data_IF_389382836496
#
_entry.id   IF_389382836496
#
_cell.length_a   1.000
_cell.length_b   1.000
_cell.length_c   1.000
_cell.angle_alpha   90.00
_cell.angle_beta   90.00
_cell.angle_gamma   90.00
#
_symmetry.space_group_name_H-M   'P 1'
#
loop_
_entity.id
_entity.type
_entity.pdbx_description
1 polymer ?
#
# COMPACT_ATOMS: atom_id res chain seq x y z
N UNK A 1 -18.83 33.98 9.09
CA UNK A 1 -19.78 33.25 8.55
C UNK A 1 -19.06 31.81 8.08
N UNK A 2 -19.86 30.69 8.55
CA UNK A 2 -18.96 29.30 8.27
C UNK A 2 -19.70 28.65 6.83
N UNK A 3 -18.74 28.41 5.70
CA UNK A 3 -19.37 27.92 4.69
C UNK A 3 -18.08 26.57 4.36
N UNK A 4 -18.88 25.29 4.39
CA UNK A 4 -18.80 23.93 3.55
C UNK A 4 -18.61 23.95 2.19
N UNK A 5 -17.69 23.41 1.70
CA UNK A 5 -17.72 23.22 -0.01
C UNK A 5 -17.02 21.81 -0.32
N UNK A 6 -17.72 20.76 -0.66
CA UNK A 6 -17.24 19.50 -1.33
C UNK A 6 -16.34 19.89 -2.39
N UNK A 7 -15.36 19.49 -2.51
CA UNK A 7 -14.21 19.05 -3.81
C UNK A 7 -14.83 18.14 -4.70
N UNK A 8 -14.26 17.71 -6.07
CA UNK A 8 -14.95 17.18 -7.07
C UNK A 8 -13.68 15.74 -6.69
N UNK A 9 -13.05 15.35 -5.35
CA UNK A 9 -12.37 14.50 -5.19
C UNK A 9 -13.17 14.10 -4.12
N UNK A 10 -14.23 14.52 -3.77
CA UNK A 10 -15.27 13.37 -2.43
C UNK A 10 -15.27 14.36 -1.06
N UNK A 11 -14.53 15.24 -1.20
CA UNK A 11 -13.48 15.65 0.37
C UNK A 11 -14.73 16.93 0.36
N UNK A 12 -14.89 17.57 1.42
CA UNK A 12 -15.64 18.44 2.37
C UNK A 12 -14.52 18.93 2.95
N UNK A 13 -14.05 20.59 2.56
CA UNK A 13 -13.31 21.53 3.16
C UNK A 13 -14.19 22.59 3.60
N UNK A 14 -13.59 23.03 4.94
CA UNK A 14 -14.22 24.22 5.25
C UNK A 14 -13.20 25.36 5.17
N UNK A 15 -14.24 26.50 4.66
CA UNK A 15 -13.63 28.24 4.37
C UNK A 15 -14.03 28.71 5.12
N UNK A 16 -12.77 29.59 5.96
CA UNK A 16 -12.48 30.85 6.84
C UNK A 16 -11.76 31.54 6.82
N UNK A 17 -12.52 32.78 6.33
CA UNK A 17 -11.65 33.87 5.97
C UNK A 17 -11.01 33.89 4.49
N UNK A 18 -11.80 33.03 3.29
CA UNK A 18 -11.11 33.08 1.91
C UNK A 18 -10.17 31.72 2.42
N UNK A 19 -9.52 30.82 3.17
CA UNK A 19 -8.26 30.36 3.00
C UNK A 19 -8.81 28.53 3.78
N UNK A 20 -8.59 27.51 3.01
CA UNK A 20 -9.18 26.10 2.88
C UNK A 20 -8.66 25.92 3.81
N UNK A 21 -9.82 25.41 4.80
CA UNK A 21 -8.87 24.03 6.28
C UNK A 21 -9.68 22.53 5.77
N UNK A 22 -8.13 21.69 6.00
CA UNK A 22 -9.37 20.32 6.44
C UNK A 22 -10.05 20.23 7.71
N UNK A 23 -10.91 19.55 7.16
CA UNK A 23 -12.09 19.27 8.13
C UNK A 23 -10.99 17.82 8.99
N UNK A 24 -10.08 17.96 10.05
CA UNK A 24 -10.09 16.53 10.76
C UNK A 24 -10.76 16.06 11.59
N UNK A 25 -10.99 15.28 11.89
CA UNK A 25 -12.28 14.63 13.38
C UNK A 25 -11.09 14.97 14.13
N UNK A 26 -11.99 15.65 15.64
CA UNK A 26 -11.18 15.92 16.68
C UNK A 26 -10.86 14.49 17.70
N UNK A 27 -9.72 13.96 17.05
CA UNK A 27 -9.25 12.79 18.36
C UNK A 27 -8.30 13.80 19.35
N UNK A 28 -8.44 13.22 20.72
CA UNK A 28 -7.24 13.82 21.33
C UNK A 28 -5.91 13.25 21.35
N UNK A 29 -4.65 13.96 20.82
CA UNK A 29 -3.44 13.00 20.98
C UNK A 29 -2.97 13.26 22.40
N UNK A 30 -3.50 12.14 22.96
CA UNK A 30 -2.78 12.15 24.18
C UNK A 30 -1.81 10.79 24.49
N UNK A 31 -0.58 11.25 24.08
CA UNK A 31 0.73 11.41 24.64
C UNK A 31 1.14 10.78 26.30
N UNK A 32 1.00 9.37 26.37
CA UNK A 32 1.61 8.37 27.46
C UNK A 32 2.01 6.80 27.17
N UNK A 33 2.90 6.37 26.84
CA UNK A 33 3.49 5.33 27.11
C UNK A 33 2.77 4.18 27.34
N UNK A 34 2.24 2.98 26.55
CA UNK A 34 2.25 1.77 26.86
C UNK A 34 2.40 0.94 25.24
N UNK A 35 3.32 0.32 25.56
CA UNK A 35 3.36 -0.92 24.58
C UNK A 35 2.83 -1.03 23.68
N UNK A 36 3.10 -0.90 21.96
CA UNK A 36 1.80 -1.66 21.41
C UNK A 36 1.11 -2.50 21.87
N UNK A 37 0.10 -2.91 21.58
CA UNK A 37 -0.81 -4.18 21.44
C UNK A 37 -0.80 -4.67 20.28
N UNK A 38 0.19 -5.58 19.98
CA UNK A 38 0.29 -6.21 18.96
C UNK A 38 -0.71 -6.64 17.75
N UNK A 39 -1.57 -5.97 17.83
CA UNK A 39 -2.77 -6.26 17.05
C UNK A 39 -3.12 -5.33 16.06
N UNK A 40 -3.02 -3.93 16.60
CA UNK A 40 -3.06 -2.36 16.11
C UNK A 40 -1.78 -2.01 15.14
N UNK A 41 -1.58 -2.03 14.16
CA UNK A 41 -1.04 -1.76 12.80
C UNK A 41 -0.04 -0.49 13.52
N UNK A 42 1.50 -0.64 13.31
CA UNK A 42 2.12 0.70 12.27
C UNK A 42 3.53 -0.12 12.20
N UNK A 43 4.41 0.89 10.67
CA UNK A 43 3.93 1.31 9.63
C UNK A 43 3.69 0.21 8.81
N UNK A 44 2.82 -0.02 7.23
CA UNK A 44 3.65 -0.55 6.58
C UNK A 44 5.11 0.04 5.92
N UNK A 45 5.87 -0.87 6.32
CA UNK A 45 7.23 -0.52 6.02
C UNK A 45 7.04 -0.18 4.20
N UNK A 46 7.49 0.99 3.85
CA UNK A 46 7.39 0.76 2.44
C UNK A 46 9.11 0.01 1.52
N UNK A 47 7.93 -1.46 0.85
CA UNK A 47 9.07 -1.75 0.09
C UNK A 47 10.29 -1.47 -0.28
N UNK A 48 10.90 -1.22 0.32
CA UNK A 48 12.63 -0.81 -0.30
C UNK A 48 12.79 -1.94 -1.48
N UNK A 49 14.15 -1.18 -2.32
CA UNK A 49 14.53 -2.21 -3.71
C UNK A 49 14.67 -3.93 -2.96
N UNK A 50 15.11 -4.10 -1.80
CA UNK A 50 15.55 -5.78 -1.25
C UNK A 50 14.45 -6.56 -1.18
N UNK A 51 13.31 -5.76 -1.10
CA UNK A 51 12.04 -6.51 -0.72
C UNK A 51 11.54 -7.43 -1.68
N UNK A 52 11.21 -6.83 -3.08
CA UNK A 52 10.50 -7.61 -4.16
C UNK A 52 11.06 -8.71 -4.21
N UNK A 53 12.61 -8.72 -4.73
CA UNK A 53 13.29 -9.68 -5.15
C UNK A 53 13.26 -11.06 -4.00
N UNK A 54 12.98 -10.67 -2.80
CA UNK A 54 13.23 -11.32 -1.54
C UNK A 54 12.28 -11.97 -1.23
N UNK A 55 11.20 -10.92 -1.66
CA UNK A 55 9.79 -11.64 -1.38
C UNK A 55 9.73 -13.34 -2.53
N UNK A 56 9.77 -12.29 -3.95
CA UNK A 56 9.96 -13.27 -4.20
C UNK A 56 10.31 -15.02 -4.98
N UNK A 57 11.47 -14.69 -4.32
CA UNK A 57 12.74 -15.65 -3.89
C UNK A 57 12.00 -16.50 -2.69
N UNK A 58 11.35 -16.29 -1.41
CA UNK A 58 10.97 -17.07 -0.53
C UNK A 58 8.95 -17.44 -1.04
N UNK A 59 8.62 -16.64 -1.85
CA UNK A 59 7.85 -17.66 -2.69
C UNK A 59 7.73 -19.06 -3.70
N UNK A 60 9.32 -19.03 -4.06
CA UNK A 60 10.46 -20.03 -5.10
C UNK A 60 9.77 -19.95 -6.36
N UNK A 61 9.07 -18.62 -6.87
CA UNK A 61 9.00 -18.63 -8.04
C UNK A 61 10.63 -17.69 -8.93
N UNK A 62 10.11 -17.84 -10.42
CA UNK A 62 10.53 -16.98 -11.35
C UNK A 62 10.37 -15.79 -11.34
N UNK A 63 10.74 -14.77 -12.10
CA UNK A 63 10.45 -13.78 -12.92
C UNK A 63 9.06 -13.60 -13.38
N UNK A 64 8.98 -14.54 -14.04
CA UNK A 64 7.81 -14.61 -15.05
C UNK A 64 7.20 -15.28 -14.21
N UNK A 65 6.45 -16.21 -13.30
CA UNK A 65 6.01 -16.93 -12.43
C UNK A 65 5.28 -15.53 -11.49
N UNK A 66 6.04 -14.90 -11.19
CA UNK A 66 5.73 -14.13 -10.31
C UNK A 66 4.92 -12.30 -10.92
N UNK A 67 5.84 -12.25 -12.10
CA UNK A 67 5.24 -11.16 -12.73
C UNK A 67 3.37 -11.83 -13.33
N UNK A 68 3.27 -13.03 -13.52
CA UNK A 68 1.84 -13.79 -14.14
C UNK A 68 1.02 -13.85 -12.83
N UNK A 69 1.30 -14.11 -11.46
CA UNK A 69 0.63 -13.92 -10.24
C UNK A 69 0.05 -13.10 -9.64
N UNK A 70 0.92 -11.76 -10.14
CA UNK A 70 0.37 -10.27 -9.54
C UNK A 70 -0.40 -9.39 -10.71
N UNK A 71 -0.28 -9.60 -11.81
CA UNK A 71 -1.03 -8.96 -13.13
C UNK A 71 -0.30 -8.17 -13.79
N UNK A 72 1.19 -8.56 -13.31
CA UNK A 72 1.77 -7.42 -14.41
C UNK A 72 2.82 -8.04 -15.20
N UNK A 73 3.41 -6.94 -16.36
CA UNK A 73 4.62 -7.20 -17.39
C UNK A 73 5.72 -7.88 -16.71
N UNK A 74 6.93 -8.71 -17.21
CA UNK A 74 7.57 -9.16 -16.47
C UNK A 74 8.91 -8.16 -16.38
N UNK A 75 8.55 -6.69 -16.67
CA UNK A 75 9.99 -6.14 -17.16
C UNK A 75 8.96 -4.75 -16.50
N UNK A 76 8.15 -4.92 -15.63
CA UNK A 76 7.33 -4.30 -13.77
C UNK A 76 8.45 -4.94 -13.17
N UNK A 77 8.42 -6.22 -12.90
CA UNK A 77 8.90 -6.69 -11.68
C UNK A 77 10.65 -6.98 -12.09
N UNK A 78 10.79 -6.59 -13.27
CA UNK A 78 12.99 -6.97 -13.59
C UNK A 78 12.95 -4.90 -13.29
N UNK A 79 12.01 -4.19 -13.20
CA UNK A 79 12.46 -2.83 -13.34
C UNK A 79 12.36 -2.18 -11.57
N UNK A 80 11.30 -2.82 -10.84
CA UNK A 80 11.69 -3.13 -9.09
C UNK A 80 12.78 -3.67 -8.24
N UNK A 81 12.82 -5.10 -9.04
CA UNK A 81 13.76 -5.79 -8.72
C UNK A 81 15.74 -4.95 -9.03
N UNK A 82 15.45 -4.27 -9.56
CA UNK A 82 16.64 -3.36 -10.31
C UNK A 82 16.64 -1.99 -9.55
N UNK A 83 15.52 -1.49 -9.06
CA UNK A 83 15.66 -0.44 -8.70
C UNK A 83 15.38 1.16 -9.24
N UNK A 84 15.19 0.53 -10.98
CA UNK A 84 14.89 1.88 -11.77
C UNK A 84 13.75 2.41 -11.62
N UNK A 85 12.45 1.60 -10.78
CA UNK A 85 11.32 1.79 -10.40
C UNK A 85 10.76 1.71 -9.29
N UNK A 86 9.95 2.19 -8.61
CA UNK A 86 9.46 1.72 -7.02
C UNK A 86 8.23 0.97 -7.58
N UNK A 87 7.09 -0.04 -6.64
CA UNK A 87 6.21 0.27 -6.50
C UNK A 87 5.57 1.21 -6.04
N UNK A 88 3.99 1.42 -6.55
CA UNK A 88 3.06 2.57 -5.88
C UNK A 88 1.92 2.16 -5.88
N UNK A 89 0.70 2.55 -4.94
CA UNK A 89 -0.19 2.43 -4.99
C UNK A 89 -0.59 1.28 -4.28
N UNK A 90 -1.61 0.56 -5.22
CA UNK A 90 -2.18 -0.94 -5.15
C UNK A 90 -0.80 -1.97 -4.86
N UNK A 91 0.08 -1.60 -5.77
CA UNK A 91 1.00 -2.68 -6.11
C UNK A 91 2.08 -2.47 -5.09
N UNK A 92 1.98 -1.90 -4.22
CA UNK A 92 3.06 -1.47 -3.10
C UNK A 92 2.43 -2.57 -1.73
N UNK A 93 0.73 -2.10 -1.52
CA UNK A 93 -0.02 -2.73 -0.30
C UNK A 93 -0.16 -4.03 -0.95
N UNK A 94 -0.18 -4.18 -2.27
CA UNK A 94 -0.50 -6.33 -2.33
C UNK A 94 0.93 -6.66 -1.97
N UNK A 95 2.22 -6.32 -2.58
CA UNK A 95 3.44 -6.75 -1.86
C UNK A 95 3.87 -6.39 -0.43
N UNK A 96 3.05 -5.89 0.12
CA UNK A 96 3.13 -5.69 1.84
C UNK A 96 1.73 -7.08 2.45
N UNK A 97 1.18 -7.40 1.69
CA UNK A 97 0.15 -8.66 2.44
C UNK A 97 1.26 -9.59 1.85
N UNK A 98 1.99 -10.00 0.58
CA UNK A 98 2.49 -11.05 0.15
C UNK A 98 3.73 -11.29 1.12
N UNK A 99 4.30 -10.25 2.38
CA UNK A 99 5.22 -10.36 2.73
C UNK A 99 5.09 -11.06 3.86
N UNK A 100 3.36 -10.86 4.18
CA UNK A 100 2.72 -11.33 6.06
C UNK A 100 2.21 -12.79 5.37
N UNK A 101 2.06 -13.08 4.33
CA UNK A 101 1.23 -14.16 4.13
C UNK A 101 0.68 -14.66 2.57
N UNK A 102 1.93 -15.49 2.14
CA UNK A 102 2.59 -15.06 0.76
C UNK A 102 1.71 -16.50 0.27
N UNK A 103 1.54 -17.48 0.74
CA UNK A 103 0.65 -18.53 0.34
C UNK A 103 -0.96 -18.17 0.37
N UNK A 104 -1.69 -17.70 0.86
CA UNK A 104 -2.65 -17.26 0.89
C UNK A 104 -3.04 -16.35 -0.26
N UNK A 105 -2.41 -15.39 -0.45
CA UNK A 105 -2.36 -14.23 -1.34
C UNK A 105 -2.37 -14.92 -2.55
N UNK A 106 -1.39 -15.95 -3.19
CA UNK A 106 -0.89 -16.51 -3.77
C UNK A 106 -2.30 -17.23 -4.56
N UNK A 107 -3.07 -18.59 -3.63
CA UNK A 107 -3.63 -19.25 -3.55
C UNK A 107 -5.25 -18.21 -4.14
N UNK A 108 -5.61 -17.18 -3.12
CA UNK A 108 -6.58 -16.50 -3.51
C UNK A 108 -6.28 -15.83 -5.55
N UNK A 109 -4.77 -15.60 -6.00
CA UNK A 109 -4.64 -15.04 -6.92
C UNK A 109 -4.95 -16.25 -8.26
N UNK A 110 -4.36 -17.15 -7.62
CA UNK A 110 -4.18 -18.41 -8.92
C UNK A 110 -5.38 -18.69 -9.52
N UNK A 111 -6.87 -18.37 -8.92
CA UNK A 111 -8.04 -18.43 -8.93
C UNK A 111 -8.80 -17.40 -9.89
N UNK A 112 -7.84 -16.22 -10.05
CA UNK A 112 -8.76 -15.26 -10.89
C UNK A 112 -7.41 -14.89 -12.45
N UNK A 113 -8.02 -15.13 -13.74
CA UNK A 113 -7.83 -15.20 -14.67
C UNK A 113 -6.92 -13.52 -14.80
N UNK A 114 -5.83 -13.98 -15.42
CA UNK A 114 -5.30 -12.09 -16.05
C UNK A 114 -5.81 -11.77 -17.08
N UNK A 115 -6.86 -11.02 -16.85
CA UNK A 115 -7.59 -10.94 -17.93
C UNK A 115 -6.77 -9.49 -19.02
#
# INVERSE_FOLDING_TARGET
MQRLRLKADGRIVEIRDGREFPLAPLMPVANASSAPDPLIAGPATAATEPEVRSLRRRAGLTQVEFAARLGVPVETIRNWEQGKRMPRGPARALLAVIARAPETVFAALDGYPAG
#
